data_IF_866155150144
#
_entry.id   IF_866155150144
#
_cell.length_a   1.000
_cell.length_b   1.000
_cell.length_c   1.000
_cell.angle_alpha   90.00
_cell.angle_beta   90.00
_cell.angle_gamma   90.00
#
_symmetry.space_group_name_H-M   'P 1'
#
loop_
_entity.id
_entity.type
_entity.pdbx_description
1 polymer ?
#
# COMPACT_ATOMS: atom_id res chain seq x y z
N UNK A 1 2.64 -13.93 -1.46
CA UNK A 1 3.15 -12.68 -1.93
C UNK A 1 1.68 -11.93 -2.52
N UNK A 2 1.56 -11.21 -1.83
CA UNK A 2 0.22 -10.09 -1.89
C UNK A 2 0.59 -9.58 -2.98
N UNK A 3 -1.00 -8.94 -3.58
CA UNK A 3 -1.01 -7.56 -4.64
C UNK A 3 -2.05 -7.06 -3.93
N UNK A 4 -2.56 -5.88 -3.89
CA UNK A 4 -3.50 -5.01 -4.07
C UNK A 4 -3.99 -3.85 -4.65
N UNK A 5 -4.34 -3.59 -5.14
CA UNK A 5 -4.76 -2.66 -6.35
C UNK A 5 -6.01 -1.72 -5.54
N UNK A 6 -5.68 -0.20 -5.00
CA UNK A 6 -5.99 0.53 -4.60
C UNK A 6 -6.96 0.35 -3.12
N UNK A 7 -6.15 0.22 -2.42
CA UNK A 7 -7.09 -0.79 -0.87
C UNK A 7 -7.51 0.20 -0.60
N UNK A 8 -7.34 1.73 -0.62
CA UNK A 8 -7.77 2.69 0.32
C UNK A 8 -9.06 3.07 -0.22
N UNK A 9 -9.21 3.52 -1.56
CA UNK A 9 -10.55 3.89 -1.94
C UNK A 9 -12.13 3.37 -1.67
N UNK A 10 -12.51 4.70 -0.67
CA UNK A 10 -13.59 4.84 -0.04
C UNK A 10 -13.52 4.51 1.85
N UNK A 11 -11.92 4.83 1.69
CA UNK A 11 -11.92 4.52 3.59
C UNK A 11 -11.62 5.91 4.10
N UNK A 12 -12.49 5.90 5.16
CA UNK A 12 -11.82 6.60 5.94
C UNK A 12 -10.50 6.77 6.32
N UNK A 13 -9.63 8.05 7.04
CA UNK A 13 -8.56 8.14 7.17
C UNK A 13 -8.05 6.98 8.24
N UNK A 14 -9.06 7.05 9.22
CA UNK A 14 -8.39 6.19 10.53
C UNK A 14 -8.21 4.55 10.01
N UNK A 15 -9.70 4.35 9.30
CA UNK A 15 -9.29 2.57 8.43
C UNK A 15 -7.98 2.54 7.58
N UNK A 16 -7.61 3.75 6.82
CA UNK A 16 -6.16 3.64 6.23
C UNK A 16 -4.96 3.57 7.06
N UNK A 17 -4.66 4.16 8.59
CA UNK A 17 -3.66 3.90 9.21
C UNK A 17 -3.83 1.99 10.01
N UNK A 18 -4.99 1.65 10.05
CA UNK A 18 -5.29 0.24 10.41
C UNK A 18 -5.03 -0.76 9.20
N UNK A 19 -5.60 -0.53 8.13
CA UNK A 19 -5.01 -0.96 7.06
C UNK A 19 -3.25 -1.42 6.95
N UNK A 20 -2.99 -0.14 7.02
CA UNK A 20 -1.21 0.28 6.81
C UNK A 20 -0.76 -0.87 7.99
N UNK A 21 -1.25 -0.97 9.30
CA UNK A 21 -0.98 -1.62 10.30
C UNK A 21 -0.93 -3.61 9.88
N UNK A 22 -2.16 -3.82 9.43
CA UNK A 22 -2.70 -5.04 8.41
C UNK A 22 -0.93 -5.56 7.70
N UNK A 23 -1.17 -4.23 6.61
CA UNK A 23 -0.31 -4.88 5.75
C UNK A 23 1.32 -4.93 6.20
N UNK A 24 1.87 -4.41 7.28
CA UNK A 24 3.03 -4.24 7.78
C UNK A 24 2.81 -5.46 8.91
N UNK A 25 2.10 -6.01 9.61
CA UNK A 25 1.77 -7.70 9.80
C UNK A 25 1.77 -8.79 8.59
N UNK A 26 1.65 -8.56 7.57
CA UNK A 26 2.13 -9.45 6.28
C UNK A 26 3.46 -9.48 6.10
N UNK A 27 3.93 -8.48 5.80
CA UNK A 27 5.65 -8.62 5.67
C UNK A 27 5.99 -8.40 6.80
N UNK A 28 5.99 -8.75 8.06
CA UNK A 28 7.11 -9.22 9.01
C UNK A 28 6.72 -10.62 9.21
N UNK A 29 5.61 -11.10 8.57
CA UNK A 29 5.29 -12.51 8.52
C UNK A 29 6.08 -13.56 7.38
N UNK A 30 7.34 -12.29 6.81
CA UNK A 30 7.95 -12.85 5.74
C UNK A 30 7.50 -12.90 4.16
N UNK A 31 6.02 -12.59 4.16
CA UNK A 31 5.42 -12.03 2.77
C UNK A 31 6.07 -10.62 1.86
N UNK A 32 6.15 -10.85 0.40
CA UNK A 32 5.84 -9.42 -0.20
C UNK A 32 4.16 -9.21 -0.20
N UNK A 33 4.88 -7.96 -0.15
CA UNK A 33 2.97 -7.01 -0.31
C UNK A 33 3.41 -6.15 -1.46
N UNK A 34 2.68 -6.12 -2.28
CA UNK A 34 2.58 -5.33 -3.92
C UNK A 34 1.55 -4.20 -3.51
N UNK A 35 1.37 -2.61 -3.71
CA UNK A 35 0.45 -2.31 -3.22
C UNK A 35 0.20 -0.92 -4.46
N UNK A 36 -0.51 -1.16 -5.59
CA UNK A 36 -0.90 0.19 -6.16
C UNK A 36 -1.96 1.07 -5.44
N UNK A 37 -0.97 2.38 -5.22
CA UNK A 37 -1.84 3.55 -4.08
C UNK A 37 -1.65 5.12 -4.49
N UNK A 38 -3.05 5.60 -4.30
CA UNK A 38 -2.28 7.15 -4.42
C UNK A 38 -2.83 8.38 -3.41
N UNK A 39 -2.70 6.85 -2.22
CA UNK A 39 -2.35 7.73 -1.07
C UNK A 39 -1.26 7.91 -0.57
N UNK A 40 -1.02 8.98 0.24
CA UNK A 40 0.62 9.61 0.07
C UNK A 40 0.57 9.01 1.61
N UNK A 41 -0.17 8.51 2.62
CA UNK A 41 0.17 7.66 3.98
C UNK A 41 0.28 6.70 3.78
N UNK A 42 -0.47 6.19 2.35
CA UNK A 42 0.18 4.37 2.02
C UNK A 42 1.86 4.62 1.92
N UNK A 43 2.10 4.99 0.80
CA UNK A 43 3.03 5.43 -0.32
C UNK A 43 4.03 5.39 0.88
N UNK A 44 4.12 6.78 2.26
CA UNK A 44 5.04 7.23 2.81
C UNK A 44 5.92 5.69 4.02
N UNK A 45 4.66 4.73 3.93
CA UNK A 45 4.91 3.62 4.62
C UNK A 45 5.59 2.54 3.97
N UNK A 46 5.81 2.62 2.64
CA UNK A 46 6.17 1.69 1.88
C UNK A 46 7.66 1.46 2.01
N UNK A 47 8.26 0.25 2.19
CA UNK A 47 9.75 0.43 2.55
C UNK A 47 10.58 0.24 0.87
N UNK A 48 9.81 0.22 -0.37
CA UNK A 48 10.54 0.27 -1.42
C UNK A 48 9.35 1.27 -2.12
N UNK A 49 9.42 2.48 -3.11
CA UNK A 49 8.53 3.16 -4.06
C UNK A 49 9.21 3.13 -5.51
N UNK A 50 8.26 2.52 -6.19
CA UNK A 50 8.32 2.45 -8.11
C UNK A 50 6.86 3.84 -8.22
N UNK A 51 7.60 4.71 -8.82
CA UNK A 51 6.90 5.64 -8.94
C UNK A 51 6.51 5.11 -11.03
N UNK A 52 5.56 5.22 -11.35
CA UNK A 52 5.35 4.80 -12.75
C UNK A 52 4.49 6.43 -13.37
N UNK A 53 5.21 7.36 -14.28
CA UNK A 53 4.71 8.11 -14.39
C UNK A 53 3.64 8.23 -15.65
N UNK A 54 3.19 9.33 -16.09
CA UNK A 54 2.00 9.29 -16.61
C UNK A 54 1.46 8.61 -18.15
N UNK A 55 3.03 8.40 -18.61
CA UNK A 55 3.06 7.27 -19.55
C UNK A 55 3.13 6.26 -18.62
N UNK A 56 1.96 4.72 -18.95
CA UNK A 56 1.92 3.96 -18.50
C UNK A 56 2.70 2.95 -19.25
N UNK A 57 3.99 2.85 -19.42
CA UNK A 57 4.63 2.22 -20.52
C UNK A 57 4.69 3.04 -22.05
#
# INVERSE_FOLDING_TARGET
MYILDEPTTGLHFDDIKKLIQVLRGLVDKGNTVVVTEHNLDVIRNANWLIDLGPEGG
#
